data_IF_089402261208
#
_entry.id   IF_089402261208
#
_cell.length_a   1.000
_cell.length_b   1.000
_cell.length_c   1.000
_cell.angle_alpha   90.00
_cell.angle_beta   90.00
_cell.angle_gamma   90.00
#
_symmetry.space_group_name_H-M   'P 1'
#
loop_
_entity.id
_entity.type
_entity.pdbx_description
1 polymer ?
#
# COMPACT_ATOMS: atom_id res chain seq x y z
N UNK A 1 -35.33 -2.23 -8.94
CA UNK A 1 -34.39 -1.56 -8.58
C UNK A 1 -34.36 0.07 -7.77
N UNK A 2 -33.80 0.19 -6.77
CA UNK A 2 -33.22 1.72 -6.51
C UNK A 2 -32.15 1.82 -7.59
N UNK A 3 -32.24 3.21 -8.14
CA UNK A 3 -31.14 2.97 -9.10
C UNK A 3 -30.46 4.64 -8.57
N UNK A 4 -29.56 4.09 -8.01
CA UNK A 4 -28.58 4.93 -7.37
C UNK A 4 -28.03 6.65 -8.14
N UNK A 5 -28.66 7.29 -8.99
CA UNK A 5 -28.69 7.86 -9.70
C UNK A 5 -27.50 9.63 -9.79
N UNK A 6 -26.25 9.42 -9.90
CA UNK A 6 -25.33 10.30 -10.03
C UNK A 6 -25.72 11.78 -10.34
N UNK A 7 -25.96 12.95 -9.58
CA UNK A 7 -26.47 13.87 -9.69
C UNK A 7 -25.65 15.33 -9.92
N UNK A 8 -24.07 14.91 -8.97
CA UNK A 8 -23.31 15.59 -8.85
C UNK A 8 -21.70 14.78 -9.03
N UNK A 9 -20.45 15.49 -9.51
CA UNK A 9 -19.70 15.05 -9.01
C UNK A 9 -18.45 16.74 -9.02
N UNK A 10 -18.22 16.73 -7.62
CA UNK A 10 -17.32 17.38 -7.52
C UNK A 10 -15.82 17.15 -6.66
N UNK A 11 -14.54 18.12 -7.36
CA UNK A 11 -13.29 17.91 -7.05
C UNK A 11 -12.87 18.92 -6.19
N UNK A 12 -12.18 19.04 -5.11
CA UNK A 12 -11.36 20.20 -4.36
C UNK A 12 -9.99 19.37 -3.96
N UNK A 13 -8.96 20.58 -3.70
CA UNK A 13 -7.49 20.35 -3.58
C UNK A 13 -7.48 19.77 -1.95
N UNK A 14 -6.67 19.09 -1.33
CA UNK A 14 -6.99 18.86 -0.03
C UNK A 14 -5.43 19.13 0.22
N UNK A 15 -4.58 18.48 0.91
CA UNK A 15 -3.47 18.74 1.86
C UNK A 15 -3.05 17.32 2.34
N UNK A 16 -2.47 16.19 1.53
CA UNK A 16 -1.77 15.22 2.05
C UNK A 16 -0.76 15.29 3.49
N UNK A 17 -0.67 13.86 4.56
CA UNK A 17 0.60 13.73 5.36
C UNK A 17 1.99 14.50 5.04
N UNK A 18 2.48 14.19 3.99
CA UNK A 18 3.27 15.27 3.71
C UNK A 18 3.81 17.11 3.29
N UNK A 19 2.39 17.58 3.30
CA UNK A 19 1.98 18.92 3.19
C UNK A 19 2.09 19.04 1.34
N UNK A 20 1.84 18.31 1.27
CA UNK A 20 1.81 18.68 -0.64
C UNK A 20 -0.06 18.31 -0.59
N UNK A 21 -0.38 18.90 -2.00
CA UNK A 21 -1.38 19.25 -2.43
C UNK A 21 -1.92 17.59 -2.79
N UNK A 22 -3.27 16.81 -3.17
CA UNK A 22 -4.07 15.96 -3.19
C UNK A 22 -5.04 16.28 -3.91
N UNK A 23 -6.12 14.99 -4.26
CA UNK A 23 -7.09 15.72 -4.62
C UNK A 23 -8.26 14.74 -3.96
N UNK A 24 -9.34 15.04 -3.20
CA UNK A 24 -10.30 14.62 -2.97
C UNK A 24 -11.51 14.65 -3.98
N UNK A 25 -12.44 14.19 -4.00
CA UNK A 25 -13.97 13.79 -5.06
C UNK A 25 -14.89 13.94 -3.77
N UNK A 26 -15.89 14.19 -4.33
CA UNK A 26 -17.32 14.08 -3.74
C UNK A 26 -18.54 13.80 -4.60
N UNK A 27 -19.06 12.49 -4.72
CA UNK A 27 -20.27 12.19 -5.45
C UNK A 27 -21.72 11.99 -4.70
N UNK A 28 -22.66 13.44 -5.25
CA UNK A 28 -23.63 13.51 -4.98
C UNK A 28 -24.92 12.56 -5.70
N UNK A 29 -25.49 11.77 -5.16
CA UNK A 29 -27.02 11.07 -5.44
C UNK A 29 -27.65 12.38 -5.73
N UNK A 30 -28.90 11.50 -6.62
CA UNK A 30 -30.35 11.89 -6.95
C UNK A 30 -30.63 12.33 -5.05
N UNK A 31 -30.90 11.45 -4.58
CA UNK A 31 -31.83 11.33 -3.26
C UNK A 31 -31.06 12.13 -2.16
N UNK A 32 -29.84 12.61 -2.40
CA UNK A 32 -28.67 14.05 -1.85
C UNK A 32 -28.11 12.97 -0.73
N UNK A 33 -27.82 11.69 -0.55
CA UNK A 33 -26.76 10.78 -0.13
C UNK A 33 -25.34 11.22 -1.60
N UNK A 34 -24.18 11.35 -0.36
CA UNK A 34 -23.05 12.15 -0.42
C UNK A 34 -21.97 11.19 -0.10
N UNK A 35 -20.79 10.74 -1.32
CA UNK A 35 -20.00 10.22 -1.24
C UNK A 35 -18.48 10.56 -1.24
N UNK A 36 -17.26 10.74 -0.61
CA UNK A 36 -16.37 10.91 -0.90
C UNK A 36 -14.82 10.08 -0.86
N UNK A 37 -13.78 10.35 -1.71
CA UNK A 37 -12.80 9.68 -1.86
C UNK A 37 -11.52 10.62 -2.11
N UNK A 38 -10.56 10.27 -1.61
CA UNK A 38 -9.31 10.79 -1.79
C UNK A 38 -8.16 10.29 -2.53
N UNK A 39 -7.28 10.72 -3.36
CA UNK A 39 -6.11 9.92 -3.60
C UNK A 39 -4.67 10.02 -2.93
N UNK A 40 -4.00 9.05 -2.99
CA UNK A 40 -2.94 8.96 -2.32
C UNK A 40 -1.61 9.52 -3.32
N UNK A 41 -0.56 10.16 -2.60
CA UNK A 41 0.63 10.40 -3.89
C UNK A 41 1.72 9.62 -3.43
N UNK A 42 2.30 8.63 -4.13
CA UNK A 42 4.25 8.40 -3.96
C UNK A 42 5.06 9.65 -3.61
N UNK A 43 6.15 9.13 -2.85
CA UNK A 43 7.35 9.73 -3.00
C UNK A 43 8.38 9.48 -4.03
N UNK A 44 7.76 7.89 -4.28
CA UNK A 44 8.72 7.21 -5.82
C UNK A 44 7.61 6.92 -6.54
N UNK A 45 7.45 7.33 -7.90
CA UNK A 45 6.98 6.76 -8.69
C UNK A 45 7.01 5.29 -9.62
N UNK A 46 6.96 4.49 -9.39
CA UNK A 46 7.39 3.14 -10.89
C UNK A 46 7.05 3.71 -12.25
N UNK A 47 7.94 3.56 -13.32
CA UNK A 47 8.14 3.46 -14.76
C UNK A 47 6.47 3.60 -15.06
N UNK A 48 6.27 2.57 -14.72
CA UNK A 48 4.61 2.17 -15.33
C UNK A 48 3.65 2.27 -14.42
N UNK A 49 3.75 3.38 -13.51
CA UNK A 49 2.68 3.52 -12.82
C UNK A 49 1.57 4.42 -13.57
N UNK A 50 0.27 4.71 -13.42
CA UNK A 50 -0.57 5.50 -14.26
C UNK A 50 -0.61 6.96 -13.78
N UNK A 51 -0.79 7.88 -14.02
CA UNK A 51 0.13 9.22 -14.15
C UNK A 51 -0.82 10.18 -13.06
N UNK A 52 0.16 10.47 -11.84
CA UNK A 52 -0.44 11.17 -11.27
C UNK A 52 -0.35 13.18 -11.72
N UNK A 53 -1.27 13.26 -12.09
CA UNK A 53 -1.34 14.87 -12.64
C UNK A 53 -0.69 15.48 -11.78
N UNK A 54 0.23 16.67 -12.00
CA UNK A 54 0.73 17.59 -11.41
C UNK A 54 0.35 18.63 -12.39
N UNK A 55 -0.24 19.76 -12.11
CA UNK A 55 -0.01 21.31 -12.97
C UNK A 55 1.51 22.34 -13.25
N UNK A 56 2.76 21.63 -12.16
CA UNK A 56 3.81 21.68 -12.68
C UNK A 56 4.34 23.48 -12.86
N UNK A 57 3.62 24.48 -12.14
CA UNK A 57 3.48 25.65 -12.23
C UNK A 57 4.45 25.63 -10.76
N UNK A 58 5.51 26.09 -10.92
CA UNK A 58 6.28 26.09 -9.47
C UNK A 58 6.20 27.73 -8.92
N UNK A 59 5.23 28.44 -9.37
CA UNK A 59 4.61 28.83 -8.26
C UNK A 59 3.96 29.25 -7.23
N UNK A 60 3.17 27.48 -7.65
CA UNK A 60 2.34 27.47 -6.61
C UNK A 60 2.72 25.66 -5.82
N UNK A 61 2.88 25.42 -4.55
CA UNK A 61 3.13 24.06 -4.39
C UNK A 61 4.85 23.67 -4.77
N UNK A 62 5.24 24.72 -5.30
CA UNK A 62 7.13 24.22 -5.70
C UNK A 62 6.65 23.16 -6.87
N UNK A 63 5.16 23.62 -8.25
CA UNK A 63 5.06 22.44 -9.03
C UNK A 63 4.15 21.36 -9.31
N UNK A 64 3.49 21.28 -7.28
CA UNK A 64 3.07 19.80 -7.26
C UNK A 64 1.63 20.32 -6.89
N UNK A 65 1.37 21.45 -7.10
CA UNK A 65 -0.24 21.66 -7.79
C UNK A 65 -0.87 20.76 -8.74
N UNK A 66 -2.50 20.58 -8.22
CA UNK A 66 -3.30 19.42 -8.54
C UNK A 66 -4.65 20.14 -9.02
N UNK A 67 -4.38 21.86 -9.33
CA UNK A 67 -5.55 22.49 -10.03
C UNK A 67 -6.21 22.13 -11.42
N UNK A 68 -5.30 20.93 -12.08
CA UNK A 68 -5.96 20.78 -13.39
C UNK A 68 -6.62 19.49 -13.07
N UNK A 69 -6.14 18.44 -12.32
CA UNK A 69 -6.92 17.32 -11.67
C UNK A 69 -8.39 17.78 -11.12
N UNK A 70 -8.08 18.64 -10.34
CA UNK A 70 -9.68 19.09 -9.96
C UNK A 70 -10.45 20.06 -11.05
N UNK A 71 -9.70 20.69 -11.88
CA UNK A 71 -10.30 20.98 -13.05
C UNK A 71 -11.03 20.14 -13.87
N UNK A 72 -10.59 18.83 -14.22
CA UNK A 72 -10.77 17.59 -14.78
C UNK A 72 -12.14 16.52 -14.24
N UNK A 73 -12.37 16.81 -12.90
CA UNK A 73 -13.20 16.35 -12.04
C UNK A 73 -14.42 17.00 -12.53
N UNK A 74 -14.15 18.40 -12.02
CA UNK A 74 -15.32 19.39 -11.96
C UNK A 74 -16.24 19.93 -13.28
N UNK A 75 -15.14 19.33 -14.56
CA UNK A 75 -15.76 19.38 -15.81
C UNK A 75 -16.35 18.13 -16.34
N UNK A 76 -14.88 17.48 -16.79
CA UNK A 76 -14.81 16.17 -17.66
C UNK A 76 -15.77 15.17 -17.24
N UNK A 77 -15.34 14.78 -15.88
CA UNK A 77 -15.47 13.40 -14.92
C UNK A 77 -17.01 13.77 -14.75
N UNK A 78 -17.43 14.88 -13.88
CA UNK A 78 -18.58 15.58 -13.69
C UNK A 78 -19.60 14.92 -15.00
N UNK A 79 -19.56 15.87 -16.05
CA UNK A 79 -20.16 15.59 -17.16
C UNK A 79 -20.44 13.76 -17.63
N UNK A 80 -19.42 13.68 -17.77
CA UNK A 80 -19.21 11.89 -18.14
C UNK A 80 -20.35 11.06 -17.20
N UNK A 81 -20.25 11.42 -16.01
CA UNK A 81 -20.76 10.36 -15.12
C UNK A 81 -22.74 10.90 -14.44
N UNK A 82 -22.71 12.19 -14.53
CA UNK A 82 -24.27 13.07 -14.03
C UNK A 82 -24.54 11.79 -15.24
N UNK A 83 -25.97 11.46 -14.06
CA UNK A 83 -26.95 10.03 -14.99
C UNK A 83 -26.67 9.37 -15.11
N UNK A 84 -25.45 8.25 -14.77
CA UNK A 84 -25.19 7.04 -14.18
C UNK A 84 -25.74 6.49 -12.93
N UNK A 85 -25.87 5.09 -13.33
CA UNK A 85 -25.81 4.55 -11.98
C UNK A 85 -24.20 4.11 -11.08
N UNK A 86 -24.15 5.07 -10.00
CA UNK A 86 -23.24 4.70 -9.36
C UNK A 86 -23.07 3.32 -8.35
N UNK A 87 -23.86 2.65 -8.58
CA UNK A 87 -24.06 1.19 -7.78
C UNK A 87 -23.52 0.67 -9.06
N UNK A 88 -23.50 0.14 -10.22
CA UNK A 88 -22.47 -0.30 -11.35
C UNK A 88 -21.01 0.51 -11.17
N UNK A 89 -19.95 0.29 -10.54
CA UNK A 89 -18.60 0.93 -10.60
C UNK A 89 -18.33 0.65 -11.31
N UNK A 90 -18.56 -0.50 -12.17
CA UNK A 90 -17.52 -0.84 -13.48
C UNK A 90 -18.25 -0.11 -14.65
N UNK A 91 -19.51 0.23 -14.98
CA UNK A 91 -19.89 0.97 -15.90
C UNK A 91 -19.05 2.74 -15.75
N UNK A 92 -19.38 3.03 -14.10
CA UNK A 92 -18.54 4.49 -13.92
C UNK A 92 -17.31 4.50 -14.63
N UNK A 93 -16.18 3.43 -13.88
CA UNK A 93 -15.30 3.37 -14.04
C UNK A 93 -14.50 3.42 -15.17
N UNK A 94 -15.62 2.81 -16.27
CA UNK A 94 -15.35 2.42 -17.51
C UNK A 94 -15.43 3.65 -18.48
N UNK A 95 -16.73 4.65 -18.11
CA UNK A 95 -17.12 6.16 -18.39
C UNK A 95 -15.96 6.89 -18.15
N UNK A 96 -15.14 7.20 -17.21
CA UNK A 96 -14.39 7.77 -16.55
C UNK A 96 -13.00 7.21 -17.32
N UNK A 97 -12.51 6.55 -17.67
CA UNK A 97 -11.32 5.71 -18.95
C UNK A 97 -11.60 6.08 -20.34
N UNK A 98 -12.88 6.19 -20.41
CA UNK A 98 -13.20 6.22 -22.09
C UNK A 98 -12.76 7.95 -22.43
N UNK A 99 -13.14 8.53 -20.98
CA UNK A 99 -13.11 10.16 -20.91
C UNK A 99 -11.74 10.68 -20.96
N UNK A 100 -11.28 10.02 -20.18
CA UNK A 100 -9.39 9.70 -20.31
C UNK A 100 -9.37 9.73 -21.87
N UNK A 101 -9.33 8.50 -22.25
CA UNK A 101 -8.36 8.02 -23.53
C UNK A 101 -7.35 7.09 -23.67
N UNK A 102 -6.69 7.85 -22.44
CA UNK A 102 -4.69 7.24 -22.75
C UNK A 102 -4.68 6.33 -21.67
N UNK A 103 -3.69 5.51 -22.02
CA UNK A 103 -3.05 3.98 -21.30
C UNK A 103 -2.91 4.45 -20.09
N UNK A 104 -2.10 5.38 -19.96
CA UNK A 104 -1.50 6.16 -18.34
C UNK A 104 -2.41 6.83 -17.57
N UNK A 105 -3.97 7.24 -18.48
CA UNK A 105 -4.71 7.78 -17.85
C UNK A 105 -4.27 9.51 -17.45
N UNK A 106 -2.90 9.39 -18.21
CA UNK A 106 -2.55 11.05 -18.85
C UNK A 106 -3.27 11.97 -18.49
N UNK A 107 -4.40 12.10 -19.35
CA UNK A 107 -5.61 13.44 -20.22
C UNK A 107 -5.76 13.70 -18.70
N UNK A 108 -6.65 12.99 -18.28
CA UNK A 108 -7.21 13.88 -16.96
C UNK A 108 -6.89 13.51 -15.17
N UNK A 109 -5.62 12.42 -15.42
CA UNK A 109 -4.88 11.97 -14.23
C UNK A 109 -5.61 11.54 -13.68
N UNK A 110 -4.63 9.82 -13.16
CA UNK A 110 -4.73 8.86 -12.71
C UNK A 110 -5.59 9.38 -10.41
N UNK A 111 -5.09 10.21 -9.85
CA UNK A 111 -5.18 11.22 -9.16
C UNK A 111 -6.85 11.47 -8.90
N UNK A 112 -7.13 12.16 -10.25
CA UNK A 112 -8.58 12.65 -10.60
C UNK A 112 -9.50 11.53 -10.82
N UNK A 113 -9.35 10.67 -11.79
CA UNK A 113 -10.25 8.97 -11.40
C UNK A 113 -10.23 8.24 -10.57
N UNK A 114 -9.24 8.51 -9.64
CA UNK A 114 -9.28 7.34 -8.45
C UNK A 114 -10.13 8.22 -7.49
N UNK A 115 -9.71 9.32 -6.92
CA UNK A 115 -10.85 9.91 -5.87
C UNK A 115 -12.10 10.09 -6.48
N UNK A 116 -12.53 9.93 -7.66
CA UNK A 116 -13.77 9.74 -8.28
C UNK A 116 -14.54 8.62 -8.02
N UNK A 117 -14.00 7.46 -8.57
CA UNK A 117 -13.83 5.66 -8.29
C UNK A 117 -13.95 5.47 -6.90
N UNK A 118 -13.49 6.03 -5.92
CA UNK A 118 -13.25 5.82 -4.19
C UNK A 118 -15.22 6.80 -3.88
N UNK A 119 -15.35 7.75 -4.24
CA UNK A 119 -16.48 8.30 -4.12
C UNK A 119 -17.47 8.06 -4.34
N UNK A 120 -17.91 7.25 -5.86
CA UNK A 120 -18.95 6.63 -6.47
C UNK A 120 -19.18 5.30 -5.32
N UNK A 121 -18.39 4.96 -5.05
CA UNK A 121 -18.21 3.51 -4.49
C UNK A 121 -18.86 4.00 -2.64
N UNK A 122 -18.31 4.43 -1.99
CA UNK A 122 -18.57 4.98 -0.77
C UNK A 122 -20.64 5.53 -1.45
N UNK A 123 -20.79 6.79 -2.23
CA UNK A 123 -22.08 7.17 -2.15
C UNK A 123 -22.98 5.73 -2.19
N UNK A 124 -22.97 4.78 -2.95
CA UNK A 124 -23.34 3.52 -3.78
C UNK A 124 -23.52 2.91 -2.29
N UNK A 125 -22.13 2.62 -1.30
CA UNK A 125 -22.91 1.77 0.23
C UNK A 125 -23.41 2.43 0.82
N UNK A 126 -23.44 4.29 1.17
CA UNK A 126 -24.20 4.61 1.94
C UNK A 126 -25.58 4.80 1.51
N UNK A 127 -26.10 4.90 -0.12
CA UNK A 127 -27.42 4.97 -0.07
C UNK A 127 -27.81 3.46 0.20
N UNK A 128 -27.42 2.56 -0.23
CA UNK A 128 -27.48 1.09 0.40
C UNK A 128 -27.71 0.86 1.97
N UNK A 129 -27.17 1.54 2.56
CA UNK A 129 -27.36 1.57 4.51
C UNK A 129 -26.28 0.54 4.26
N UNK A 130 -25.31 0.36 3.46
CA UNK A 130 -23.66 -0.61 3.73
C UNK A 130 -22.62 -0.36 4.01
N UNK A 131 -21.87 -0.63 4.66
CA UNK A 131 -20.34 -0.44 4.86
C UNK A 131 -19.58 -0.32 3.99
N UNK A 132 -18.36 0.29 3.66
CA UNK A 132 -17.84 -0.12 2.33
C UNK A 132 -17.31 -1.35 2.12
N UNK A 133 -16.67 -2.04 2.97
CA UNK A 133 -16.78 -3.12 2.72
C UNK A 133 -17.39 -4.55 2.53
N UNK A 134 -18.32 -3.93 2.84
CA UNK A 134 -20.03 -4.98 2.71
C UNK A 134 -20.33 -4.49 1.02
N UNK A 135 -20.38 -3.23 0.69
CA UNK A 135 -20.53 -2.91 -0.30
C UNK A 135 -19.73 -3.94 -1.63
N UNK A 136 -18.42 -3.43 -1.03
CA UNK A 136 -17.34 -3.90 -2.21
C UNK A 136 -16.99 -5.72 -2.16
N UNK A 137 -17.33 -6.18 -1.21
CA UNK A 137 -16.39 -7.78 -0.91
C UNK A 137 -18.01 -8.35 -0.89
N UNK A 138 -19.41 -8.16 -0.36
CA UNK A 138 -20.75 -8.94 -0.40
C UNK A 138 -20.55 -9.57 1.18
N UNK A 139 -21.21 -10.74 1.23
CA UNK A 139 -21.51 -11.36 2.45
C UNK A 139 -19.96 -12.22 2.32
N UNK A 140 -19.09 -11.93 1.42
CA UNK A 140 -17.60 -13.17 1.76
C UNK A 140 -16.49 -12.22 2.35
N UNK A 141 -16.75 -11.00 2.40
CA UNK A 141 -15.58 -10.14 2.87
C UNK A 141 -16.31 -10.40 4.39
N UNK A 142 -14.69 -10.89 5.32
CA UNK A 142 -15.05 -11.18 6.72
C UNK A 142 -13.41 -11.40 7.26
N UNK A 143 -12.47 -11.24 6.57
CA UNK A 143 -10.85 -11.82 6.84
C UNK A 143 -10.63 -10.33 7.01
N UNK A 144 -10.20 -10.10 8.84
CA UNK A 144 -9.25 -8.87 9.15
C UNK A 144 -7.94 -9.37 8.66
N UNK A 145 -6.94 -8.85 8.03
CA UNK A 145 -5.58 -8.55 7.21
C UNK A 145 -5.01 -8.36 8.78
N UNK A 146 -3.72 -9.46 8.49
CA UNK A 146 -2.66 -8.82 9.58
C UNK A 146 -2.12 -7.81 9.09
N UNK A 147 -1.49 -7.28 9.86
CA UNK A 147 -0.95 -5.59 9.43
C UNK A 147 0.59 -6.01 9.91
N UNK A 148 1.19 -5.65 8.60
CA UNK A 148 2.88 -4.98 8.09
C UNK A 148 3.38 -4.12 8.78
N UNK A 149 3.35 -3.86 9.58
CA UNK A 149 3.76 -2.56 10.81
C UNK A 149 5.15 -2.47 10.49
N UNK A 150 4.94 -1.00 9.41
CA UNK A 150 6.55 -0.59 9.28
C UNK A 150 6.83 0.45 10.50
N UNK A 151 8.04 -0.25 11.48
CA UNK A 151 8.12 0.69 12.76
C UNK A 151 9.85 0.81 12.80
N UNK A 152 10.48 0.81 11.91
CA UNK A 152 11.97 1.37 11.08
C UNK A 152 12.26 1.30 9.73
N UNK A 153 12.51 2.99 9.56
CA UNK A 153 12.39 3.17 7.99
C UNK A 153 14.15 3.38 7.53
N UNK A 154 14.47 2.91 6.47
CA UNK A 154 15.99 3.34 5.90
C UNK A 154 16.16 4.18 4.50
N UNK A 155 16.69 3.66 3.44
CA UNK A 155 16.36 3.70 2.54
C UNK A 155 16.44 4.85 1.50
N UNK A 156 15.43 5.08 0.72
CA UNK A 156 14.65 6.04 0.19
C UNK A 156 13.84 7.11 1.28
N UNK A 157 12.90 6.34 2.86
CA UNK A 157 12.32 6.75 3.50
C UNK A 157 13.30 7.46 4.48
N UNK A 158 14.60 7.36 4.91
CA UNK A 158 15.24 7.64 5.91
C UNK A 158 16.57 9.16 5.13
N UNK A 159 17.04 9.91 5.84
CA UNK A 159 18.34 10.44 5.76
C UNK A 159 18.89 9.78 6.56
N UNK A 160 19.44 8.62 6.86
CA UNK A 160 20.08 7.37 7.81
C UNK A 160 21.16 6.71 7.02
N UNK A 161 21.55 5.69 7.54
CA UNK A 161 22.55 4.73 7.08
C UNK A 161 22.20 3.38 7.17
N UNK A 162 20.82 3.08 6.90
CA UNK A 162 20.44 1.78 6.46
C UNK A 162 19.91 1.63 4.97
N UNK A 163 20.44 1.32 3.99
CA UNK A 163 20.04 0.77 2.86
C UNK A 163 18.85 0.17 2.60
N UNK A 164 17.92 -1.03 3.37
CA UNK A 164 17.05 -1.22 3.02
C UNK A 164 15.49 -0.47 3.60
N UNK A 165 14.63 -0.10 2.87
CA UNK A 165 13.53 0.96 3.41
C UNK A 165 13.34 0.93 4.07
N UNK A 166 12.44 -0.10 4.60
CA UNK A 166 11.29 -0.89 5.57
C UNK A 166 11.51 -1.99 6.34
N UNK A 167 11.61 -1.86 7.59
CA UNK A 167 11.13 -2.77 8.48
C UNK A 167 10.35 -2.87 9.27
N UNK A 168 9.46 -4.42 9.31
CA UNK A 168 7.98 -4.03 9.38
C UNK A 168 7.91 -5.47 10.12
N UNK A 169 7.25 -4.96 11.67
CA UNK A 169 6.81 -6.42 12.21
C UNK A 169 5.03 -6.58 11.91
N UNK A 170 5.32 -8.38 11.57
CA UNK A 170 3.32 -8.79 11.70
C UNK A 170 3.28 -9.72 12.98
N UNK A 171 1.96 -9.59 13.59
CA UNK A 171 1.54 -10.27 14.67
C UNK A 171 0.97 -11.15 14.35
N UNK A 172 1.76 -12.56 14.02
CA UNK A 172 0.85 -13.83 13.19
C UNK A 172 0.56 -14.54 14.29
N UNK A 173 0.78 -14.31 15.79
CA UNK A 173 0.50 -15.06 16.57
C UNK A 173 -1.21 -14.69 17.36
N UNK A 174 -1.14 -13.87 17.15
CA UNK A 174 -2.45 -12.94 18.22
C UNK A 174 -3.77 -13.66 17.52
N UNK A 175 -4.53 -13.85 18.37
CA UNK A 175 -5.82 -13.98 18.52
C UNK A 175 -7.08 -13.67 17.60
N UNK A 176 -6.81 -11.96 16.98
CA UNK A 176 -7.47 -11.35 16.61
C UNK A 176 -6.40 -9.66 16.29
N UNK A 177 -7.90 -9.39 15.56
CA UNK A 177 -7.01 -7.96 15.35
C UNK A 177 -6.75 -7.11 16.02
N UNK A 178 -7.80 -6.77 16.76
CA UNK A 178 -7.71 -5.80 17.91
C UNK A 178 -5.77 -6.45 19.00
N UNK A 179 -6.01 -7.54 19.05
CA UNK A 179 -5.21 -7.96 19.78
C UNK A 179 -3.48 -8.05 19.37
N UNK A 180 -3.59 -7.92 17.46
CA UNK A 180 -2.41 -8.00 16.66
C UNK A 180 -1.75 -6.35 16.79
N UNK A 181 -2.93 -5.54 16.46
CA UNK A 181 -2.61 -4.16 16.89
C UNK A 181 -2.62 -3.61 17.90
N UNK A 182 -2.90 -3.92 19.22
CA UNK A 182 -2.30 -3.79 20.48
C UNK A 182 -1.05 -4.48 20.70
N UNK A 183 -0.25 -5.59 20.49
CA UNK A 183 0.56 -6.07 20.48
C UNK A 183 2.02 -5.60 20.01
N UNK A 184 1.10 -5.13 18.50
CA UNK A 184 2.31 -4.16 17.44
C UNK A 184 2.44 -2.57 18.18
N UNK A 185 1.74 -2.15 18.52
CA UNK A 185 1.95 -0.67 19.76
C UNK A 185 2.75 -0.77 20.54
N UNK A 186 2.83 -1.79 21.55
CA UNK A 186 3.86 -2.33 22.65
C UNK A 186 5.08 -2.72 22.23
N UNK A 187 5.35 -3.50 21.24
CA UNK A 187 6.40 -3.67 20.49
C UNK A 187 6.87 -2.17 20.21
N UNK A 188 5.93 -1.64 19.31
CA UNK A 188 6.37 -0.05 18.62
C UNK A 188 7.49 1.01 19.93
N UNK A 189 6.62 1.26 21.72
CA UNK A 189 7.19 1.65 22.02
C UNK A 189 8.00 1.07 23.06
N UNK A 190 8.06 -0.64 23.13
CA UNK A 190 9.29 -1.32 23.41
C UNK A 190 10.92 -0.68 22.11
N UNK A 191 11.03 -0.55 21.25
CA UNK A 191 11.47 -0.31 19.88
C UNK A 191 11.87 1.33 20.72
N UNK A 192 10.99 2.15 20.62
CA UNK A 192 11.33 3.34 20.87
C UNK A 192 11.82 3.52 22.33
N UNK A 193 11.92 2.83 23.78
CA UNK A 193 12.43 2.90 24.84
C UNK A 193 14.39 2.52 24.20
N UNK A 194 14.05 1.18 23.41
CA UNK A 194 15.83 0.99 23.30
C UNK A 194 16.76 1.76 22.86
N UNK A 195 15.44 2.71 21.72
CA UNK A 195 16.41 3.64 20.82
C UNK A 195 17.07 4.96 21.54
N UNK A 196 16.46 5.20 22.71
CA UNK A 196 16.27 6.67 23.85
C UNK A 196 17.78 5.89 24.34
N UNK A 197 17.32 4.71 24.98
CA UNK A 197 18.56 4.21 26.18
C UNK A 197 19.77 3.69 25.69
N UNK A 198 20.17 3.47 23.95
CA UNK A 198 21.60 3.86 23.07
C UNK A 198 21.30 5.31 22.65
N UNK A 199 20.89 6.29 23.00
CA UNK A 199 21.38 7.78 22.38
C UNK A 199 20.63 7.82 20.91
N UNK A 200 19.95 7.03 20.31
CA UNK A 200 19.87 7.34 19.31
C UNK A 200 18.46 8.01 18.71
N UNK A 201 18.57 8.35 17.68
CA UNK A 201 16.67 8.94 17.06
C UNK A 201 15.61 8.57 17.29
N UNK A 202 14.64 9.28 17.60
CA UNK A 202 13.47 8.52 17.66
C UNK A 202 12.15 9.46 17.13
N UNK A 203 12.56 10.46 16.39
CA UNK A 203 12.27 11.26 15.06
C UNK A 203 11.34 9.92 14.30
N UNK A 204 10.29 10.13 13.60
CA UNK A 204 9.73 9.06 13.03
C UNK A 204 9.33 9.76 11.19
N UNK A 205 9.74 9.03 10.09
CA UNK A 205 9.63 9.14 8.92
C UNK A 205 8.58 9.25 8.59
N UNK A 206 8.04 9.64 7.23
CA UNK A 206 6.45 10.07 6.57
C UNK A 206 5.44 8.85 6.95
N UNK A 207 6.20 7.79 6.94
CA UNK A 207 4.80 6.57 7.31
C UNK A 207 5.31 6.16 8.72
N UNK A 208 5.68 6.82 9.72
CA UNK A 208 5.78 6.76 11.20
C UNK A 208 6.28 5.74 12.16
N UNK A 209 7.44 4.99 11.12
CA UNK A 209 8.75 4.51 11.64
C UNK A 209 9.89 5.12 12.38
N UNK A 210 10.37 4.48 13.14
CA UNK A 210 11.55 5.62 13.56
C UNK A 210 12.72 5.48 12.61
N UNK A 211 13.79 6.49 12.35
CA UNK A 211 14.84 6.39 11.42
C UNK A 211 16.28 6.65 11.85
N UNK A 212 16.50 5.86 12.67
CA UNK A 212 17.76 5.81 13.59
C UNK A 212 18.62 5.77 12.49
N UNK A 213 20.32 6.17 12.90
CA UNK A 213 21.84 5.69 12.12
C UNK A 213 21.96 4.66 12.77
N UNK A 214 22.25 3.20 11.86
CA UNK A 214 22.62 1.89 12.81
C UNK A 214 24.19 1.81 11.59
N UNK A 215 24.25 0.57 12.08
CA UNK A 215 26.06 0.42 11.38
C UNK A 215 25.72 -0.63 10.34
N UNK A 216 24.72 -1.24 10.44
CA UNK A 216 23.97 -1.78 9.48
C UNK A 216 22.50 -2.23 9.28
N UNK A 217 22.05 -3.15 8.24
CA UNK A 217 20.14 -3.28 7.78
C UNK A 217 20.15 -4.78 8.83
N UNK A 218 21.43 -5.55 9.61
CA UNK A 218 20.86 -6.72 10.27
C UNK A 218 21.07 -6.06 11.32
N UNK A 219 21.59 -5.05 12.07
CA UNK A 219 21.41 -4.21 13.24
C UNK A 219 20.03 -3.76 13.66
N UNK A 220 19.64 -3.14 12.86
CA UNK A 220 17.64 -2.92 12.40
C UNK A 220 17.20 -4.46 12.56
N UNK A 221 17.09 -5.32 12.31
CA UNK A 221 16.21 -6.49 12.15
C UNK A 221 16.80 -6.77 13.75
N UNK A 222 17.88 -7.09 14.57
CA UNK A 222 18.17 -7.58 15.90
C UNK A 222 17.56 -6.69 16.73
N UNK A 223 17.92 -5.07 16.06
CA UNK A 223 17.01 -4.25 17.48
C UNK A 223 15.76 -4.09 17.50
N UNK A 224 14.72 -4.75 16.31
CA UNK A 224 13.28 -5.12 16.07
C UNK A 224 13.23 -6.37 17.32
N UNK A 225 13.67 -7.20 17.00
CA UNK A 225 13.64 -8.54 17.51
C UNK A 225 14.00 -8.22 19.18
N UNK A 226 15.07 -7.63 19.46
CA UNK A 226 14.87 -7.00 20.98
C UNK A 226 13.71 -6.15 21.37
N UNK A 227 13.20 -5.48 20.14
CA UNK A 227 11.88 -4.80 21.07
C UNK A 227 11.14 -5.55 21.33
N UNK A 228 10.52 -6.78 20.48
CA UNK A 228 9.70 -7.75 20.60
C UNK A 228 9.80 -8.76 22.14
N UNK A 229 10.64 -8.91 22.17
CA UNK A 229 11.42 -9.69 23.18
C UNK A 229 11.36 -8.87 24.39
N UNK A 230 11.52 -7.43 24.81
CA UNK A 230 11.40 -6.38 25.97
C UNK A 230 9.74 -6.46 25.82
N UNK A 231 8.83 -6.47 24.66
CA UNK A 231 7.45 -5.96 24.92
C UNK A 231 6.83 -7.33 25.64
N UNK A 232 8.03 -8.63 25.77
CA UNK A 232 7.12 -10.12 26.03
C UNK A 232 6.88 -10.43 25.32
N UNK A 233 7.06 -10.94 23.74
CA UNK A 233 6.82 -11.64 22.65
C UNK A 233 7.69 -12.15 22.42
N UNK A 234 7.48 -13.71 21.40
CA UNK A 234 8.99 -14.54 20.88
C UNK A 234 8.77 -14.34 19.65
N UNK A 235 9.65 -13.78 19.24
CA UNK A 235 10.16 -13.91 17.69
C UNK A 235 10.09 -15.40 17.03
N UNK A 236 9.57 -15.17 16.01
CA UNK A 236 9.36 -16.53 15.36
C UNK A 236 7.67 -16.93 15.21
N UNK A 237 7.37 -16.83 16.86
CA UNK A 237 6.06 -17.57 17.25
C UNK A 237 5.09 -16.65 17.60
N UNK A 238 4.97 -14.92 17.67
CA UNK A 238 4.19 -14.50 18.03
C UNK A 238 4.19 -13.06 16.89
N UNK A 239 5.51 -13.27 16.48
CA UNK A 239 5.74 -11.89 15.71
C UNK A 239 6.66 -12.75 14.32
N UNK A 240 6.61 -12.29 13.37
CA UNK A 240 7.59 -12.78 12.36
C UNK A 240 7.84 -11.31 11.50
N UNK A 241 9.01 -11.06 11.03
CA UNK A 241 9.30 -9.76 10.01
C UNK A 241 9.05 -9.82 9.46
N UNK A 242 8.51 -8.41 8.15
CA UNK A 242 8.86 -8.15 6.88
C UNK A 242 9.37 -7.26 6.20
N UNK A 243 9.93 -7.05 5.46
CA UNK A 243 11.30 -5.93 5.19
C UNK A 243 10.87 -5.44 3.56
N UNK A 244 11.24 -4.59 3.06
CA UNK A 244 11.07 -3.57 2.22
C UNK A 244 12.37 -3.30 1.44
N UNK A 245 13.33 -3.80 0.47
CA UNK A 245 14.30 -3.71 -0.24
C UNK A 245 14.08 -2.18 -0.68
N UNK A 246 13.53 -2.14 -1.57
CA UNK A 246 12.96 -1.16 -2.65
C UNK A 246 14.36 -1.19 -3.73
N UNK A 247 15.14 -2.70 -4.10
CA UNK A 247 16.01 -2.51 -4.45
C UNK A 247 16.07 -2.32 -6.00
N UNK A 248 15.53 -1.74 -6.55
CA UNK A 248 15.47 -1.04 -8.13
C UNK A 248 16.00 0.74 -7.79
N UNK A 249 16.02 0.70 -6.36
CA UNK A 249 17.24 1.97 -6.35
C UNK A 249 18.20 1.90 -5.91
N UNK A 250 19.09 0.31 -5.66
CA UNK A 250 20.50 0.12 -5.80
C UNK A 250 21.21 -0.24 -7.27
N UNK A 251 20.15 0.39 -8.49
CA UNK A 251 20.46 0.15 -9.67
C UNK A 251 21.71 0.34 -10.07
N UNK A 252 22.97 -0.13 -10.51
CA UNK A 252 24.40 0.10 -10.97
C UNK A 252 24.55 1.07 -12.47
N UNK A 253 23.74 0.70 -13.33
CA UNK A 253 23.59 1.04 -14.54
C UNK A 253 23.89 -0.03 -15.44
N UNK A 254 24.24 -1.69 -14.69
CA UNK A 254 24.69 -2.52 -15.62
C UNK A 254 23.42 -3.58 -14.92
N UNK A 255 23.27 -4.20 -16.14
CA UNK A 255 22.00 -5.23 -15.35
C UNK A 255 22.14 -6.42 -14.59
N UNK A 256 21.55 -6.30 -13.42
CA UNK A 256 21.79 -7.27 -12.58
C UNK A 256 22.95 -6.99 -11.90
N UNK A 257 23.34 -5.78 -11.51
CA UNK A 257 24.22 -5.28 -10.33
C UNK A 257 23.85 -4.50 -9.96
N UNK A 258 23.72 -4.28 -8.01
CA UNK A 258 22.84 -3.83 -7.38
C UNK A 258 24.61 -2.77 -6.40
N UNK A 259 24.18 -1.86 -6.54
CA UNK A 259 25.05 -1.13 -5.22
C UNK A 259 24.41 -0.17 -4.81
N UNK A 260 24.29 -0.90 -2.93
CA UNK A 260 23.91 -0.58 -1.78
C UNK A 260 24.79 1.44 -1.36
N UNK A 261 23.81 2.02 -1.87
CA UNK A 261 24.00 3.49 -1.81
C UNK A 261 25.42 3.92 -0.17
N UNK A 262 24.59 3.19 0.56
CA UNK A 262 24.71 4.18 2.35
C UNK A 262 26.15 2.76 2.47
N UNK A 263 26.09 1.69 2.37
CA UNK A 263 27.20 0.68 3.11
C UNK A 263 28.03 0.54 2.06
N UNK A 264 27.67 1.00 0.46
CA UNK A 264 28.87 0.89 -0.45
C UNK A 264 29.05 -0.95 -1.05
N UNK A 265 28.60 -1.59 -0.59
CA UNK A 265 28.17 -3.07 -1.21
C UNK A 265 27.99 -2.79 -2.61
N UNK A 266 28.63 -4.20 -2.92
CA UNK A 266 27.97 -4.77 -4.37
C UNK A 266 27.55 -6.30 -4.73
N UNK A 267 26.94 -6.05 -5.49
CA UNK A 267 25.93 -7.47 -5.55
C UNK A 267 25.92 -7.84 -6.77
N UNK A 268 25.73 -8.75 -7.41
CA UNK A 268 25.22 -9.15 -8.64
C UNK A 268 24.08 -9.89 -8.13
N UNK A 269 22.82 -10.44 -9.19
CA UNK A 269 21.28 -10.67 -8.98
C UNK A 269 21.79 -11.75 -7.61
N UNK A 270 22.72 -13.12 -8.46
CA UNK A 270 23.16 -14.16 -7.60
C UNK A 270 23.50 -13.52 -6.15
N UNK A 271 24.55 -13.07 -6.20
CA UNK A 271 24.98 -12.94 -4.53
C UNK A 271 23.62 -12.05 -3.85
N UNK A 272 23.24 -11.85 -4.24
CA UNK A 272 21.92 -10.56 -3.40
C UNK A 272 20.67 -11.73 -3.22
N UNK A 273 20.47 -12.31 -4.00
CA UNK A 273 19.43 -13.87 -3.95
C UNK A 273 20.18 -14.42 -2.67
N UNK A 274 21.47 -14.47 -2.72
CA UNK A 274 22.33 -15.50 -1.56
C UNK A 274 22.06 -14.83 -0.35
N UNK A 275 22.34 -13.40 -0.87
CA UNK A 275 22.37 -12.45 1.08
C UNK A 275 20.66 -12.43 1.37
N UNK A 276 19.77 -12.55 0.54
CA UNK A 276 18.72 -12.93 1.02
C UNK A 276 18.36 -14.02 1.85
N UNK A 277 18.73 -15.04 0.76
CA UNK A 277 18.71 -16.38 1.66
C UNK A 277 18.97 -16.11 2.58
N UNK A 278 20.40 -16.11 3.35
CA UNK A 278 21.25 -15.69 4.36
C UNK A 278 20.40 -15.55 5.57
N UNK A 279 20.37 -14.18 5.24
CA UNK A 279 19.00 -13.16 6.28
C UNK A 279 17.73 -14.28 6.53
N UNK A 280 16.75 -14.92 5.57
CA UNK A 280 15.79 -15.49 6.04
C UNK A 280 16.50 -16.67 6.64
N UNK A 281 17.41 -17.53 6.19
CA UNK A 281 16.93 -18.58 6.97
C UNK A 281 17.89 -17.95 8.76
N UNK A 282 18.63 -17.21 8.67
CA UNK A 282 18.91 -16.60 10.22
C UNK A 282 18.16 -16.01 11.14
N UNK A 283 16.73 -15.39 10.30
CA UNK A 283 16.07 -14.11 10.93
C UNK A 283 14.81 -14.79 10.39
N UNK A 284 13.25 -14.68 11.60
CA UNK A 284 12.43 -14.82 11.40
C UNK A 284 11.59 -13.80 10.00
N UNK A 285 12.15 -13.67 9.27
CA UNK A 285 11.66 -13.08 8.01
C UNK A 285 10.39 -13.89 7.12
N UNK A 286 9.31 -13.35 6.84
CA UNK A 286 8.20 -14.13 6.45
C UNK A 286 8.47 -13.12 5.26
N UNK A 287 8.58 -12.11 4.60
CA UNK A 287 8.14 -11.52 3.77
C UNK A 287 8.86 -10.24 3.21
N UNK A 288 9.62 -10.41 1.72
CA UNK A 288 10.18 -9.56 1.68
C UNK A 288 10.04 -8.95 -0.29
N UNK A 289 9.84 -7.56 0.17
CA UNK A 289 9.07 -7.05 -0.85
C UNK A 289 10.42 -5.89 -1.99
N UNK A 290 10.27 -5.72 -3.04
CA UNK A 290 11.24 -5.90 -4.07
C UNK A 290 12.63 -5.64 -4.01
N UNK A 291 13.04 -7.65 -3.48
CA UNK A 291 14.32 -7.93 -2.94
C UNK A 291 15.02 -7.42 -4.24
N UNK A 292 14.62 -7.16 -5.54
CA UNK A 292 15.51 -7.36 -6.87
C UNK A 292 14.73 -6.05 -7.51
N UNK A 293 15.60 -6.22 -8.64
CA UNK A 293 15.05 -4.59 -9.82
C UNK A 293 13.68 -5.14 -10.25
N UNK A 294 13.06 -4.27 -11.03
CA UNK A 294 11.63 -4.37 -11.58
C UNK A 294 11.94 -4.88 -12.68
N UNK A 295 13.09 -4.70 -13.56
CA UNK A 295 13.48 -5.74 -14.46
C UNK A 295 14.16 -6.59 -14.59
N UNK A 296 14.75 -7.55 -13.75
CA UNK A 296 15.11 -8.28 -13.41
C UNK A 296 14.67 -9.28 -13.14
N UNK A 297 13.57 -10.19 -13.90
CA UNK A 297 13.14 -10.82 -14.34
C UNK A 297 13.07 -12.31 -13.91
N UNK A 298 14.96 -12.31 -14.29
CA UNK A 298 15.15 -14.27 -14.27
C UNK A 298 15.99 -14.17 -12.89
N UNK A 299 16.07 -12.84 -12.40
CA UNK A 299 17.32 -12.66 -10.83
C UNK A 299 15.81 -12.91 -9.87
N UNK A 300 14.13 -12.70 -10.29
CA UNK A 300 13.17 -13.25 -9.21
C UNK A 300 12.97 -14.17 -9.40
N UNK A 301 13.25 -14.67 -10.91
CA UNK A 301 12.86 -16.18 -10.82
C UNK A 301 13.71 -17.71 -10.00
N UNK A 302 15.38 -16.81 -9.78
CA UNK A 302 15.97 -17.62 -8.76
C UNK A 302 15.28 -17.21 -7.76
N UNK A 303 15.42 -16.16 -7.47
CA UNK A 303 14.45 -15.42 -5.63
C UNK A 303 13.52 -16.34 -5.22
N UNK A 304 12.51 -17.04 -6.46
CA UNK A 304 11.32 -17.59 -6.02
C UNK A 304 12.02 -18.66 -5.76
N UNK A 305 12.73 -19.33 -6.70
CA UNK A 305 12.88 -20.68 -6.47
C UNK A 305 13.87 -21.05 -5.16
N UNK A 306 14.15 -20.08 -4.59
CA UNK A 306 15.37 -20.36 -3.68
C UNK A 306 14.52 -20.47 -1.99
N UNK A 307 13.52 -19.55 -2.37
CA UNK A 307 12.85 -18.74 -0.73
C UNK A 307 11.34 -18.78 -1.11
N UNK A 308 10.71 -18.73 -1.63
CA UNK A 308 9.76 -18.44 -2.09
C UNK A 308 8.29 -19.62 -1.47
N UNK A 309 9.29 -20.69 -1.26
CA UNK A 309 7.83 -21.71 -0.30
C UNK A 309 8.31 -21.55 1.11
N UNK A 310 9.01 -20.55 1.90
CA UNK A 310 8.94 -19.85 3.09
C UNK A 310 9.04 -18.64 3.25
N UNK A 311 8.89 -18.29 2.12
CA UNK A 311 9.19 -16.46 2.60
C UNK A 311 8.04 -16.07 1.04
N UNK A 312 7.22 -14.71 1.86
CA UNK A 312 6.42 -14.34 0.79
C UNK A 312 7.27 -13.06 -0.27
N UNK A 313 7.47 -13.18 -0.98
CA UNK A 313 7.92 -12.81 -2.32
C UNK A 313 7.07 -11.29 -2.88
N UNK A 314 7.13 -10.26 -2.38
CA UNK A 314 5.67 -9.06 -3.09
C UNK A 314 6.82 -8.56 -4.10
N UNK A 315 6.11 -8.05 -5.28
CA UNK A 315 6.57 -7.08 -5.83
C UNK A 315 5.48 -6.46 -6.26
N UNK A 316 6.11 -4.92 -5.60
CA UNK A 316 5.54 -3.35 -5.44
C UNK A 316 6.05 -2.98 -7.41
N UNK A 317 7.11 -2.61 -7.31
CA UNK A 317 7.54 -2.18 -8.56
C UNK A 317 7.60 -2.49 -9.17
N UNK A 318 8.10 -4.30 -9.23
CA UNK A 318 8.13 -5.47 -10.10
C UNK A 318 6.43 -5.40 -10.94
N UNK A 319 5.39 -5.35 -10.19
CA UNK A 319 3.93 -5.41 -10.96
C UNK A 319 3.34 -3.73 -11.14
N UNK A 320 3.19 -2.68 -10.05
CA UNK A 320 2.49 -2.05 -10.17
C UNK A 320 1.49 -1.93 -10.11
N UNK A 321 0.80 -2.63 -9.36
CA UNK A 321 -0.61 -3.18 -9.35
C UNK A 321 -1.36 -3.77 -11.35
N UNK A 322 -0.78 -3.62 -11.82
CA UNK A 322 -0.85 -3.99 -13.06
C UNK A 322 -0.91 -5.24 -13.55
N UNK A 323 -2.36 -5.44 -14.13
CA UNK A 323 -2.60 -6.91 -14.87
C UNK A 323 -1.77 -7.40 -15.33
N UNK A 324 -1.25 -6.51 -16.79
CA UNK A 324 0.01 -7.40 -17.72
C UNK A 324 1.23 -7.51 -16.93
N UNK A 325 2.23 -6.94 -16.43
CA UNK A 325 2.98 -7.33 -15.63
C UNK A 325 3.08 -8.55 -14.40
N UNK A 326 1.63 -8.13 -13.62
CA UNK A 326 1.21 -9.76 -12.96
C UNK A 326 1.33 -11.15 -13.88
N UNK A 327 0.45 -11.09 -15.00
CA UNK A 327 0.36 -12.03 -15.71
C UNK A 327 1.86 -12.71 -16.17
N UNK A 328 2.41 -11.44 -16.60
CA UNK A 328 4.26 -12.13 -17.16
C UNK A 328 4.75 -12.57 -15.57
N UNK A 329 4.90 -12.20 -14.75
CA UNK A 329 5.50 -12.94 -13.54
C UNK A 329 4.88 -14.03 -13.23
N UNK A 330 3.49 -14.46 -13.37
CA UNK A 330 2.75 -15.52 -13.08
C UNK A 330 3.37 -16.40 -13.59
N UNK A 331 3.76 -16.35 -15.24
CA UNK A 331 4.20 -17.23 -16.14
C UNK A 331 5.36 -17.55 -16.31
N UNK A 332 6.27 -16.47 -15.53
CA UNK A 332 7.89 -16.64 -15.37
C UNK A 332 7.95 -17.16 -13.83
N UNK A 333 7.36 -17.92 -13.51
CA UNK A 333 7.28 -18.10 -11.71
C UNK A 333 8.14 -17.12 -10.91
N UNK A 334 7.87 -15.66 -10.66
CA UNK A 334 8.67 -14.37 -10.58
C UNK A 334 7.40 -14.07 -9.53
N UNK A 335 8.16 -13.90 -8.36
CA UNK A 335 7.46 -13.44 -6.83
C UNK A 335 6.35 -14.61 -6.63
N UNK A 336 5.66 -14.30 -5.48
CA UNK A 336 4.34 -14.76 -4.93
C UNK A 336 3.05 -14.22 -4.48
N UNK A 337 3.69 -12.98 -4.51
CA UNK A 337 2.70 -11.85 -3.77
C UNK A 337 2.53 -11.06 -4.84
N UNK A 338 1.78 -10.11 -4.66
CA UNK A 338 1.66 -8.44 -5.12
C UNK A 338 1.28 -7.44 -4.43
N UNK A 339 1.79 -6.12 -4.29
CA UNK A 339 1.56 -5.31 -3.53
C UNK A 339 0.51 -4.62 -4.29
N UNK A 340 -1.17 -3.86 -3.47
CA UNK A 340 -1.97 -3.57 -4.36
C UNK A 340 -1.92 -2.17 -3.90
N UNK A 341 -2.01 -0.94 -4.67
CA UNK A 341 -1.58 0.29 -4.64
C UNK A 341 -2.99 1.06 -5.48
N UNK A 342 -3.66 1.48 -5.39
CA UNK A 342 -5.28 1.92 -5.79
C UNK A 342 -4.71 3.00 -6.51
N UNK A 343 -3.29 3.79 -6.35
CA UNK A 343 -3.53 5.10 -7.25
C UNK A 343 -2.32 5.02 -8.42
N UNK A 344 -1.43 3.27 -8.37
CA UNK A 344 -0.85 2.80 -9.52
C UNK A 344 -1.50 2.28 -10.30
N UNK A 345 -2.82 2.30 -10.34
CA UNK A 345 -3.59 1.71 -11.57
C UNK A 345 -4.57 2.81 -11.77
N UNK A 346 -5.72 3.29 -10.67
CA UNK A 346 -5.77 4.69 -10.96
C UNK A 346 -7.84 3.97 -10.85
N UNK A 347 -8.28 3.26 -10.68
CA UNK A 347 -9.86 2.96 -10.46
C UNK A 347 -9.50 1.40 -9.33
N UNK A 348 -10.78 1.69 -8.79
CA UNK A 348 -11.14 0.26 -7.75
C UNK A 348 -11.26 -0.61 -8.94
N UNK A 349 -11.64 -1.16 -9.99
CA UNK A 349 -12.39 -1.93 -10.66
C UNK A 349 -11.48 -2.71 -11.55
N UNK A 350 -9.74 -1.94 -11.54
CA UNK A 350 -8.54 -2.30 -12.37
C UNK A 350 -8.10 -2.72 -11.08
N UNK A 351 -8.01 -2.55 -9.90
CA UNK A 351 -7.32 -3.02 -8.53
C UNK A 351 -7.90 -4.15 -8.24
N UNK A 352 -9.28 -3.90 -8.43
CA UNK A 352 -10.12 -5.55 -8.07
C UNK A 352 -9.81 -6.68 -9.21
N UNK A 353 -9.63 -6.17 -10.55
CA UNK A 353 -8.77 -7.03 -11.59
C UNK A 353 -7.76 -7.49 -11.28
N UNK A 354 -6.88 -6.76 -10.88
CA UNK A 354 -5.09 -7.06 -10.41
C UNK A 354 -5.59 -7.76 -8.93
N UNK A 355 -6.10 -7.89 -8.19
CA UNK A 355 -6.49 -8.58 -6.66
C UNK A 355 -6.91 -9.92 -7.21
N UNK A 356 -8.23 -10.05 -8.26
CA UNK A 356 -8.66 -11.76 -8.43
C UNK A 356 -7.57 -12.43 -9.29
N UNK A 357 -7.00 -11.56 -10.05
CA UNK A 357 -5.83 -12.23 -11.26
C UNK A 357 -4.76 -12.74 -10.01
N UNK A 358 -4.17 -12.22 -9.35
CA UNK A 358 -3.29 -12.92 -8.36
C UNK A 358 -3.62 -13.53 -7.46
N UNK A 359 -4.93 -13.45 -7.09
CA UNK A 359 -5.49 -14.58 -6.16
C UNK A 359 -6.10 -16.10 -6.95
N UNK A 360 -6.25 -15.90 -7.79
CA UNK A 360 -6.46 -17.15 -8.91
C UNK A 360 -5.09 -18.00 -8.87
N UNK A 361 -3.99 -17.28 -9.08
CA UNK A 361 -2.74 -17.37 -9.25
C UNK A 361 -2.18 -18.24 -8.40
N UNK A 362 -3.22 -17.95 -7.41
CA UNK A 362 -2.22 -18.55 -5.86
C UNK A 362 -1.59 -17.31 -5.38
N UNK A 363 -1.09 -16.47 -5.96
CA UNK A 363 -0.43 -15.24 -5.22
C UNK A 363 -1.35 -14.45 -4.25
N UNK A 364 -0.35 -14.30 -3.27
CA UNK A 364 -1.21 -12.99 -2.14
C UNK A 364 -1.59 -11.24 -2.32
N UNK A 365 -2.50 -11.06 -2.19
CA UNK A 365 -2.58 -9.16 -2.33
C UNK A 365 -2.43 -8.76 -1.42
N UNK A 366 -1.91 -8.24 -0.88
CA UNK A 366 -0.71 -7.14 0.16
C UNK A 366 -1.77 -5.81 -0.29
N UNK A 367 -2.56 -5.48 0.41
CA UNK A 367 -2.98 -3.99 0.58
C UNK A 367 -2.09 -3.78 0.94
N UNK A 368 -1.91 -1.70 -0.07
CA UNK A 368 -1.34 -0.90 0.44
C UNK A 368 -1.94 0.47 0.29
N UNK A 369 -0.88 0.94 1.35
CA UNK A 369 -1.18 2.97 1.47
C UNK A 369 0.04 3.28 0.62
N UNK A 370 -0.20 4.82 0.40
CA UNK A 370 1.33 5.31 -0.09
C UNK A 370 2.33 6.08 1.09
N UNK A 371 3.43 6.66 0.66
CA UNK A 371 4.10 7.61 1.35
C UNK A 371 3.26 8.87 1.73
N UNK A 372 2.98 9.36 0.91
CA UNK A 372 1.50 10.63 0.85
C UNK A 372 0.27 10.22 1.31
N UNK A 373 -0.43 9.90 2.83
CA UNK A 373 -2.04 9.43 2.86
C UNK A 373 -2.26 10.86 3.33
N UNK A 374 -3.51 10.33 2.86
CA UNK A 374 -5.01 11.29 3.40
C UNK A 374 -5.71 10.54 4.87
N UNK A 375 -6.79 11.38 5.38
CA UNK A 375 -7.42 10.24 6.48
C UNK A 375 -8.73 9.28 5.87
N UNK A 376 -8.10 9.14 4.39
CA UNK A 376 -9.11 8.30 3.50
C UNK A 376 -8.81 6.97 4.17
N UNK A 377 -9.58 5.97 4.08
CA UNK A 377 -9.65 4.50 5.06
C UNK A 377 -9.92 3.40 3.91
N UNK A 378 -10.41 3.82 2.48
CA UNK A 378 -10.60 2.82 1.65
C UNK A 378 -9.67 1.54 1.45
N UNK A 379 -8.49 2.03 2.03
CA UNK A 379 -8.07 0.64 1.87
C UNK A 379 -7.86 -0.35 2.93
N UNK A 380 -8.58 0.00 4.22
CA UNK A 380 -8.94 -0.84 5.13
C UNK A 380 -10.05 -1.68 4.84
N UNK A 381 -11.12 -0.95 4.29
CA UNK A 381 -12.75 -1.88 3.96
C UNK A 381 -12.02 -2.54 2.75
N UNK A 382 -11.37 -2.24 1.97
CA UNK A 382 -10.57 -2.78 0.36
C UNK A 382 -9.63 -4.60 0.63
N UNK A 383 -9.04 -4.33 1.85
CA UNK A 383 -8.51 -5.18 2.34
C UNK A 383 -9.67 -6.30 2.93
N UNK A 384 -10.61 -5.96 4.08
CA UNK A 384 -11.39 -6.98 4.22
C UNK A 384 -12.07 -7.36 3.07
N UNK A 385 -12.75 -6.18 2.03
CA UNK A 385 -13.59 -7.23 0.98
C UNK A 385 -12.70 -8.12 -0.29
N UNK A 386 -11.84 -8.02 -0.32
CA UNK A 386 -11.34 -9.13 -0.92
C UNK A 386 -10.37 -10.20 -0.24
N UNK A 387 -10.76 -10.43 1.08
CA UNK A 387 -10.30 -11.32 2.26
C UNK A 387 -9.07 -11.30 1.62
N UNK A 388 -8.31 -9.83 1.68
CA UNK A 388 -6.27 -10.04 1.20
C UNK A 388 -5.78 -10.56 1.85
N UNK A 389 -5.34 -11.22 3.42
CA UNK A 389 -4.70 -11.67 4.46
C UNK A 389 -3.46 -10.69 4.52
N UNK A 390 -3.11 -9.65 4.17
CA UNK A 390 -2.81 -8.86 4.73
C UNK A 390 -2.66 -6.98 4.13
N UNK A 391 -2.22 -6.20 5.24
CA UNK A 391 -2.08 -5.17 4.92
C UNK A 391 -1.30 -4.50 5.21
N UNK A 392 -0.57 -3.16 4.57
CA UNK A 392 0.94 -2.33 4.51
C UNK A 392 0.78 -1.12 4.60
N UNK A 393 0.43 -0.73 6.07
CA UNK A 393 -0.10 0.92 5.85
C UNK A 393 0.54 1.73 7.05
N UNK A 394 1.98 1.15 6.95
CA UNK A 394 2.95 2.27 8.32
C UNK A 394 2.71 1.78 9.44
N UNK A 395 2.94 2.64 10.26
CA UNK A 395 3.88 2.61 11.92
C UNK A 395 2.08 2.63 12.75
N UNK A 396 1.98 2.09 14.03
CA UNK A 396 0.98 2.95 14.73
C UNK A 396 1.29 4.24 15.02
N UNK A 397 1.54 5.27 14.43
CA UNK A 397 1.86 6.59 14.58
C UNK A 397 1.74 7.29 13.36
N UNK A 398 1.18 8.44 13.71
CA UNK A 398 0.45 9.46 12.67
C UNK A 398 -0.66 8.93 12.21
N UNK A 399 -1.42 10.04 12.24
CA UNK A 399 -3.14 9.92 12.14
C UNK A 399 -3.09 9.46 10.94
N UNK A 400 -3.06 9.93 9.65
CA UNK A 400 -3.02 9.23 8.50
C UNK A 400 -2.51 7.53 8.10
N UNK A 401 -1.69 7.03 9.32
CA UNK A 401 -1.50 5.15 9.23
C UNK A 401 -2.65 4.93 10.34
N UNK A 402 -2.69 5.49 11.07
CA UNK A 402 -3.86 5.36 12.37
C UNK A 402 -5.07 5.13 12.00
N UNK A 403 -5.53 6.12 11.00
CA UNK A 403 -7.12 6.16 10.84
C UNK A 403 -7.19 4.62 10.05
N UNK A 404 -6.66 3.75 8.98
CA UNK A 404 -6.89 2.41 8.46
C UNK A 404 -7.27 1.62 9.56
N UNK A 405 -6.01 1.62 10.67
CA UNK A 405 -5.69 0.97 11.79
C UNK A 405 -7.33 0.98 12.40
N UNK A 406 -7.70 2.37 12.97
CA UNK A 406 -8.73 2.23 13.52
C UNK A 406 -10.25 1.77 13.27
N UNK A 407 -10.05 2.07 11.44
CA UNK A 407 -11.31 1.49 10.66
C UNK A 407 -11.10 0.14 10.72
N UNK A 408 -10.25 -0.70 10.52
CA UNK A 408 -10.20 -2.39 10.70
C UNK A 408 -10.31 -2.76 12.23
N UNK A 409 -10.88 -1.69 13.07
CA UNK A 409 -11.13 -1.97 14.63
C UNK A 409 -12.41 -2.31 14.84
N UNK A 410 -13.44 -1.14 14.11
CA UNK A 410 -14.39 -0.84 13.74
C UNK A 410 -15.47 -1.87 13.01
N UNK A 411 -14.47 -2.82 11.78
CA UNK A 411 -14.66 -3.35 11.22
C UNK A 411 -14.95 -5.04 11.77
N UNK A 412 -13.90 -5.12 12.66
CA UNK A 412 -14.06 -6.18 13.35
C UNK A 412 -15.16 -6.45 14.48
N UNK A 413 -15.59 -5.13 15.20
CA UNK A 413 -16.59 -5.26 15.76
C UNK A 413 -17.67 -5.29 14.92
N UNK A 414 -17.99 -4.94 13.51
CA UNK A 414 -19.04 -5.20 12.96
C UNK A 414 -19.59 -6.23 12.46
N UNK A 415 -17.79 -7.08 12.21
CA UNK A 415 -18.51 -8.39 11.86
C UNK A 415 -18.69 -9.35 13.04
N UNK A 416 -18.07 -8.79 14.49
CA UNK A 416 -18.48 -9.79 15.74
C UNK A 416 -18.00 -11.18 15.74
N UNK A 417 -18.20 -12.01 15.89
CA UNK A 417 -18.33 -13.09 15.76
C UNK A 417 -17.99 -14.26 14.40
N UNK A 418 -18.08 -13.07 13.21
CA UNK A 418 -18.01 -14.28 11.81
C UNK A 418 -16.60 -13.42 11.30
N UNK A 419 -16.05 -12.27 12.40
CA UNK A 419 -14.40 -11.95 11.97
C UNK A 419 -13.49 -13.34 11.88
N UNK A 420 -13.03 -13.12 10.69
CA UNK A 420 -11.39 -14.14 10.52
C UNK A 420 -10.32 -12.83 10.96
N UNK A 421 -9.49 -13.75 11.80
CA UNK A 421 -8.04 -12.77 11.58
C UNK A 421 -7.07 -13.92 11.04
N UNK A 422 -6.07 -13.50 10.40
CA UNK A 422 -4.99 -14.09 10.18
C UNK A 422 -5.26 -13.94 8.38
N UNK A 423 -4.15 -15.15 7.74
CA UNK A 423 -4.02 -15.56 6.35
C UNK A 423 -4.51 -17.02 5.74
#
# INVERSE_FOLDING_TARGET
MKTLTIQKVYGREIIDSRGNPTVEAEVTLADGTVGRGAAPSGASTGEFEALELRDGDGTRFGGKGVSRAVHNINTTLNRALTGLDAGDLYAVDAAMLAADGTKDKSALGANAILAVSIACARAAAAALGLPLYRYLGGVAGRRLPVPMMNILNGGAHAANTVDVQEFMIMPVGAPSFREGLRWCTEVFHALQALLRARGLATGVGDEGGFAPDLASDEEAIQLILQAVEKAGYTPGRDFVLAMDAAASEWKSGEKGVYRLPKCGKTFTSAELVAHWKELTDKYPIRSLEDGLDEEDWEGWKILTDRIGDKVQLVGDDLFVTNVKRLQKGIELGAANAILIKINQIGTLTEAFQAIRTAQEAGYHAVISHRSGETEDTTIADLAVAVNAGYIKTGAPSRTDRVAKYNRLLKIEEELGQSAVFGT
#
